data_IF_553253178466
#
_entry.id   IF_553253178466
#
_cell.length_a   1.000
_cell.length_b   1.000
_cell.length_c   1.000
_cell.angle_alpha   90.00
_cell.angle_beta   90.00
_cell.angle_gamma   90.00
#
_symmetry.space_group_name_H-M   'P 1'
#
loop_
_entity.id
_entity.type
_entity.pdbx_description
1 polymer ?
#
# COMPACT_ATOMS: atom_id res chain seq x y z
N UNK A 1 -11.13 -80.22 14.66
CA UNK A 1 -9.92 -79.74 13.65
C UNK A 1 -10.64 -78.62 13.18
N UNK A 2 -10.48 -77.36 13.70
CA UNK A 2 -10.94 -76.32 12.74
C UNK A 2 -9.86 -75.92 11.71
N UNK A 3 -9.94 -75.79 10.57
CA UNK A 3 -9.14 -75.43 9.10
C UNK A 3 -9.73 -73.78 8.98
N UNK A 4 -8.56 -73.03 9.15
CA UNK A 4 -8.82 -71.59 8.65
C UNK A 4 -8.64 -71.18 7.69
N UNK A 5 -9.27 -70.65 7.06
CA UNK A 5 -8.95 -70.09 5.70
C UNK A 5 -8.98 -68.79 5.03
N UNK A 6 -7.64 -68.26 5.20
CA UNK A 6 -7.25 -67.27 4.84
C UNK A 6 -7.81 -66.49 3.50
N UNK A 7 -8.23 -65.46 3.82
CA UNK A 7 -8.57 -64.85 2.45
C UNK A 7 -7.38 -63.80 1.71
N UNK A 8 -6.71 -63.77 1.24
CA UNK A 8 -5.68 -62.75 0.67
C UNK A 8 -6.40 -61.84 -0.77
N UNK A 9 -6.74 -60.56 0.28
CA UNK A 9 -7.15 -59.83 -1.16
C UNK A 9 -6.01 -58.96 -1.66
N UNK A 10 -5.65 -59.19 -2.57
CA UNK A 10 -5.29 -58.10 -4.02
C UNK A 10 -5.27 -56.88 -3.90
N UNK A 11 -5.16 -55.23 -3.57
CA UNK A 11 -5.69 -54.13 -3.83
C UNK A 11 -4.91 -53.64 -5.29
N UNK A 12 -5.04 -53.42 -6.14
CA UNK A 12 -4.24 -53.36 -7.26
C UNK A 12 -4.88 -51.57 -6.67
N UNK A 13 -4.34 -50.79 -6.63
CA UNK A 13 -3.63 -49.48 -6.80
C UNK A 13 -3.80 -48.76 -8.15
N UNK A 14 -4.79 -48.84 -9.34
CA UNK A 14 -4.37 -47.82 -10.35
C UNK A 14 -4.40 -46.67 -9.77
N UNK A 15 -2.79 -45.85 -10.21
CA UNK A 15 -2.51 -44.68 -10.49
C UNK A 15 -3.15 -44.26 -12.04
N UNK A 16 -4.29 -43.41 -11.86
CA UNK A 16 -4.85 -42.79 -12.89
C UNK A 16 -3.94 -41.29 -12.55
N UNK A 17 -2.78 -41.54 -13.35
CA UNK A 17 -1.69 -40.22 -14.47
C UNK A 17 -3.30 -39.13 -14.46
N UNK A 18 -3.46 -38.22 -14.07
CA UNK A 18 -4.80 -37.19 -14.79
C UNK A 18 -3.31 -36.25 -15.69
N UNK A 19 -3.40 -36.73 -16.87
CA UNK A 19 -3.38 -35.56 -17.99
C UNK A 19 -3.86 -34.07 -17.76
N UNK A 20 -2.92 -33.39 -17.66
CA UNK A 20 -3.55 -31.92 -17.63
C UNK A 20 -3.55 -31.53 -18.56
N UNK A 21 -4.95 -31.26 -19.49
CA UNK A 21 -5.10 -30.97 -20.69
C UNK A 21 -4.63 -29.62 -21.07
N UNK A 22 -3.68 -29.21 -21.73
CA UNK A 22 -3.18 -27.68 -22.22
C UNK A 22 -4.14 -27.38 -22.88
N UNK A 23 -4.61 -25.89 -22.59
CA UNK A 23 -5.74 -25.46 -23.11
C UNK A 23 -4.90 -24.62 -24.68
N UNK A 24 -6.24 -24.95 -25.37
CA UNK A 24 -5.78 -24.54 -27.22
C UNK A 24 -5.34 -22.76 -27.41
N UNK A 25 -5.82 -22.48 -26.19
CA UNK A 25 -5.50 -20.74 -26.42
C UNK A 25 -5.24 -19.94 -25.39
N UNK A 26 -3.53 -20.84 -24.74
CA UNK A 26 -3.08 -20.40 -23.63
C UNK A 26 -3.01 -18.98 -23.59
N UNK A 27 -3.48 -18.52 -22.63
CA UNK A 27 -3.20 -16.79 -22.21
C UNK A 27 -2.08 -16.45 -21.21
N UNK A 28 -1.06 -15.45 -21.15
CA UNK A 28 -0.20 -15.20 -20.41
C UNK A 28 -0.40 -13.54 -20.22
N UNK A 29 0.05 -13.25 -18.92
CA UNK A 29 -0.06 -12.01 -19.11
C UNK A 29 1.61 -11.36 -18.91
N UNK A 30 1.83 -10.37 -19.50
CA UNK A 30 3.25 -9.81 -19.61
C UNK A 30 3.54 -8.47 -18.87
N UNK A 31 2.75 -7.51 -19.21
CA UNK A 31 2.39 -5.71 -18.16
C UNK A 31 1.19 -5.55 -17.83
N UNK A 32 1.48 -5.12 -16.81
CA UNK A 32 2.32 -5.45 -15.24
C UNK A 32 2.73 -6.33 -15.12
N UNK A 33 3.59 -7.10 -14.21
CA UNK A 33 4.09 -8.39 -14.41
C UNK A 33 3.17 -8.52 -12.94
N UNK A 34 3.84 -9.83 -12.02
CA UNK A 34 2.70 -10.19 -11.09
C UNK A 34 3.72 -10.11 -10.02
N UNK A 35 3.34 -9.16 -9.10
CA UNK A 35 3.70 -8.42 -7.96
C UNK A 35 5.05 -7.72 -8.41
N UNK A 36 4.60 -6.87 -9.60
CA UNK A 36 5.00 -5.85 -10.03
C UNK A 36 5.02 -4.39 -9.28
N UNK A 37 6.21 -3.64 -8.78
CA UNK A 37 5.42 -2.09 -8.31
C UNK A 37 6.02 -0.96 -9.03
N UNK A 38 4.65 -0.83 -9.63
CA UNK A 38 4.93 0.76 -10.69
C UNK A 38 5.12 2.01 -10.77
N UNK A 39 4.99 3.01 -11.45
CA UNK A 39 5.15 4.06 -11.05
C UNK A 39 3.89 5.02 -11.62
N UNK A 40 3.64 4.53 -12.32
CA UNK A 40 2.43 4.72 -13.75
C UNK A 40 1.12 4.88 -13.50
N UNK A 41 0.25 5.63 -12.41
CA UNK A 41 -1.35 5.61 -11.84
C UNK A 41 -2.44 5.35 -13.15
N UNK A 42 -1.67 5.38 -14.64
CA UNK A 42 -2.29 5.16 -15.50
C UNK A 42 -1.70 4.13 -16.82
N UNK A 43 -1.10 2.77 -16.43
CA UNK A 43 -0.61 1.54 -16.96
C UNK A 43 -0.96 1.15 -18.53
N UNK A 44 0.41 0.69 -18.94
CA UNK A 44 -0.23 -0.25 -20.21
C UNK A 44 -0.52 -1.62 -19.48
N UNK A 45 -1.44 -2.40 -19.95
CA UNK A 45 -1.85 -3.73 -19.92
C UNK A 45 -1.58 -4.29 -21.46
N UNK A 46 -0.64 -5.17 -21.20
CA UNK A 46 -0.12 -6.12 -22.41
C UNK A 46 -0.06 -8.01 -21.65
N UNK A 47 -0.68 -8.81 -22.91
CA UNK A 47 -0.89 -10.05 -22.49
C UNK A 47 -0.32 -10.95 -24.34
N UNK A 48 -0.30 -11.88 -24.03
CA UNK A 48 -0.15 -12.71 -24.92
C UNK A 48 -1.39 -13.47 -25.34
N UNK A 49 -1.87 -14.44 -26.36
CA UNK A 49 -2.91 -14.94 -26.46
C UNK A 49 -2.91 -15.71 -28.34
N UNK A 50 -3.73 -16.60 -28.90
CA UNK A 50 -3.43 -16.64 -30.54
C UNK A 50 -4.78 -15.94 -31.05
N UNK A 51 -3.93 -14.34 -31.53
CA UNK A 51 -4.91 -13.77 -32.02
C UNK A 51 -5.32 -13.90 -32.80
N UNK A 52 -4.55 -14.69 -33.83
CA UNK A 52 -4.91 -15.14 -35.32
C UNK A 52 -6.23 -16.03 -35.12
N UNK A 53 -6.75 -16.83 -33.56
CA UNK A 53 -7.65 -17.41 -33.82
C UNK A 53 -9.04 -16.39 -33.74
N UNK A 54 -8.62 -15.65 -32.29
CA UNK A 54 -9.67 -14.51 -32.29
C UNK A 54 -10.31 -13.86 -33.57
N UNK A 55 -9.04 -12.91 -34.35
CA UNK A 55 -9.69 -12.31 -36.04
C UNK A 55 -10.08 -13.27 -36.58
N UNK A 56 -9.81 -14.65 -36.76
CA UNK A 56 -10.46 -15.45 -38.03
C UNK A 56 -11.90 -16.07 -37.60
N UNK A 57 -12.53 -16.40 -35.97
CA UNK A 57 -13.60 -16.42 -35.65
C UNK A 57 -14.22 -15.42 -34.79
N UNK A 58 -15.39 -15.00 -35.03
CA UNK A 58 -16.26 -13.88 -34.61
C UNK A 58 -16.83 -15.00 -33.84
N UNK A 59 -16.46 -15.74 -33.41
CA UNK A 59 -17.18 -16.59 -32.09
C UNK A 59 -16.32 -16.26 -30.98
N UNK A 60 -15.04 -16.01 -31.32
CA UNK A 60 -14.24 -15.91 -30.42
C UNK A 60 -14.16 -14.61 -29.57
N UNK A 61 -14.02 -14.20 -28.11
CA UNK A 61 -13.53 -12.63 -28.18
C UNK A 61 -13.02 -12.88 -26.95
N UNK A 62 -12.44 -11.57 -25.96
CA UNK A 62 -11.86 -11.68 -24.77
C UNK A 62 -12.54 -10.59 -24.07
N UNK A 63 -12.38 -11.18 -22.62
CA UNK A 63 -12.61 -9.98 -21.40
C UNK A 63 -11.66 -9.88 -20.76
N UNK A 64 -11.29 -8.33 -20.35
CA UNK A 64 -10.20 -8.13 -19.69
C UNK A 64 -11.15 -7.65 -18.67
N UNK A 65 -10.28 -7.78 -17.31
CA UNK A 65 -10.82 -6.67 -15.77
C UNK A 65 -9.60 -7.15 -14.94
N UNK A 66 -10.36 -5.83 -14.23
CA UNK A 66 -9.50 -4.54 -13.22
C UNK A 66 -10.16 -4.60 -12.21
N UNK A 67 -9.80 -5.45 -11.30
CA UNK A 67 -9.91 -4.79 -9.53
C UNK A 67 -9.19 -4.49 -8.66
N UNK A 68 -9.41 -3.81 -7.60
CA UNK A 68 -8.98 -3.43 -6.10
C UNK A 68 -8.47 -4.37 -6.02
N UNK A 69 -7.11 -4.79 -4.93
CA UNK A 69 -7.03 -5.68 -3.98
C UNK A 69 -7.26 -5.22 -2.62
N UNK A 70 -7.76 -6.23 -2.03
CA UNK A 70 -8.17 -5.55 -0.56
C UNK A 70 -6.88 -6.21 0.30
N UNK A 71 -6.44 -5.38 1.65
CA UNK A 71 -6.11 -5.79 2.40
C UNK A 71 -6.18 -7.53 2.81
N UNK A 72 -5.46 -8.34 2.84
CA UNK A 72 -5.24 -9.92 3.08
C UNK A 72 -6.44 -10.60 2.24
N UNK A 73 -6.65 -9.90 1.17
CA UNK A 73 -7.42 -10.89 0.29
C UNK A 73 -6.85 -11.32 -0.91
N UNK A 74 -7.26 -12.57 -1.30
CA UNK A 74 -6.48 -13.48 -2.14
C UNK A 74 -6.89 -12.84 -4.06
N UNK A 75 -6.13 -13.08 -4.82
CA UNK A 75 -5.99 -12.63 -6.23
C UNK A 75 -7.48 -12.51 -6.76
N UNK A 76 -7.66 -14.63 -6.93
CA UNK A 76 -8.42 -14.74 -7.41
C UNK A 76 -10.07 -14.31 -6.83
N UNK A 77 -9.92 -14.38 -5.23
CA UNK A 77 -11.30 -13.69 -4.53
C UNK A 77 -11.50 -11.94 -5.39
N UNK A 78 -10.79 -11.13 -5.50
CA UNK A 78 -10.85 -9.71 -6.00
C UNK A 78 -11.16 -9.71 -7.03
N UNK A 79 -10.68 -10.78 -8.16
CA UNK A 79 -11.57 -10.80 -9.53
C UNK A 79 -13.00 -11.09 -9.50
N UNK A 80 -13.38 -12.20 -8.53
CA UNK A 80 -14.45 -12.86 -8.06
C UNK A 80 -15.33 -11.99 -7.56
N UNK A 81 -15.53 -11.03 -6.50
CA UNK A 81 -16.12 -10.87 -5.64
C UNK A 81 -15.82 -8.91 -5.70
N UNK A 82 -14.76 -8.28 -5.91
CA UNK A 82 -14.63 -7.21 -5.97
C UNK A 82 -15.42 -6.65 -7.03
N UNK A 83 -15.92 -4.84 -6.70
CA UNK A 83 -16.28 -4.82 -7.97
C UNK A 83 -15.59 -3.86 -9.33
N UNK A 84 -15.31 -4.40 -10.31
CA UNK A 84 -14.55 -4.08 -11.19
C UNK A 84 -13.99 -2.74 -11.61
N UNK A 85 -13.08 -2.20 -11.62
CA UNK A 85 -12.46 -0.64 -12.13
C UNK A 85 -12.76 -0.85 -13.92
N UNK A 86 -12.72 -1.63 -13.88
CA UNK A 86 -12.58 -1.52 -15.32
C UNK A 86 -12.93 -3.47 -16.09
N UNK A 87 -14.20 -3.16 -16.79
CA UNK A 87 -14.23 -4.47 -17.68
C UNK A 87 -13.66 -4.40 -19.11
N UNK A 88 -13.44 -4.97 -19.85
CA UNK A 88 -13.48 -4.45 -21.36
C UNK A 88 -13.75 -5.87 -21.80
N UNK A 89 -14.83 -5.60 -22.69
CA UNK A 89 -15.74 -7.05 -23.24
C UNK A 89 -15.51 -6.89 -24.58
N UNK A 90 -15.73 -8.05 -25.21
CA UNK A 90 -15.57 -8.38 -26.81
C UNK A 90 -14.09 -7.81 -27.50
N UNK A 91 -12.91 -7.81 -26.65
CA UNK A 91 -12.03 -7.43 -26.53
C UNK A 91 -10.66 -8.35 -27.63
N UNK A 92 -10.26 -7.43 -28.51
CA UNK A 92 -10.04 -7.97 -30.29
C UNK A 92 -8.29 -8.01 -29.99
N UNK A 93 -7.80 -6.92 -29.27
CA UNK A 93 -5.93 -6.45 -29.23
C UNK A 93 -5.78 -7.50 -28.11
N UNK A 94 -4.41 -7.41 -28.31
CA UNK A 94 -3.30 -7.90 -27.22
C UNK A 94 -2.85 -6.88 -26.18
N UNK A 95 -3.10 -5.89 -25.84
CA UNK A 95 -2.73 -4.84 -25.39
C UNK A 95 -4.46 -3.68 -24.98
N UNK A 96 -4.05 -3.08 -24.00
CA UNK A 96 -5.06 -1.95 -23.24
C UNK A 96 -4.13 -0.77 -22.67
N UNK A 97 -3.93 -0.01 -23.45
CA UNK A 97 -3.46 1.34 -22.41
C UNK A 97 -5.10 1.94 -21.68
N UNK A 98 -4.48 2.31 -20.29
CA UNK A 98 -5.55 2.92 -19.37
C UNK A 98 -5.41 4.27 -19.77
N UNK A 99 -6.50 4.86 -20.12
CA UNK A 99 -6.48 5.85 -20.68
C UNK A 99 -6.78 7.41 -19.60
N UNK A 100 -6.61 8.33 -20.06
CA UNK A 100 -6.84 9.48 -19.13
C UNK A 100 -8.08 10.11 -18.90
N UNK A 101 -9.13 9.26 -19.60
CA UNK A 101 -10.57 9.40 -19.55
C UNK A 101 -11.31 8.93 -18.23
N UNK A 102 -10.09 7.48 -17.69
CA UNK A 102 -10.81 6.94 -16.72
C UNK A 102 -10.11 7.64 -15.04
N UNK A 103 -10.42 7.51 -14.26
CA UNK A 103 -10.07 7.79 -13.01
C UNK A 103 -8.59 7.29 -12.90
N UNK A 104 -7.47 7.79 -12.78
CA UNK A 104 -6.31 7.12 -12.26
C UNK A 104 -6.43 6.31 -11.44
N UNK A 105 -5.23 5.28 -11.39
CA UNK A 105 -5.23 4.53 -10.00
C UNK A 105 -4.52 5.08 -8.85
N UNK A 106 -4.69 4.71 -7.66
CA UNK A 106 -4.88 5.40 -6.64
C UNK A 106 -2.80 5.04 -6.23
N UNK A 107 -2.04 6.01 -5.37
CA UNK A 107 -0.83 5.78 -4.98
C UNK A 107 -0.97 4.83 -3.60
N UNK A 108 0.01 3.68 -3.82
CA UNK A 108 -0.05 2.83 -2.48
C UNK A 108 -1.49 1.57 -2.42
N UNK A 109 -2.14 1.61 -3.82
CA UNK A 109 -3.34 0.86 -3.52
C UNK A 109 -2.58 -0.61 -4.73
N UNK A 110 -2.67 -1.88 -4.43
CA UNK A 110 -2.54 -2.96 -5.34
C UNK A 110 -4.07 -3.52 -6.21
N UNK A 111 -3.52 -3.71 -6.89
CA UNK A 111 -4.90 -3.78 -8.40
C UNK A 111 -4.46 -5.57 -8.68
N UNK A 112 -5.42 -5.82 -9.10
CA UNK A 112 -5.52 -7.50 -9.60
C UNK A 112 -6.00 -7.29 -11.38
N UNK A 113 -5.12 -8.11 -12.25
CA UNK A 113 -6.04 -8.12 -13.59
C UNK A 113 -6.35 -9.51 -14.10
N UNK A 114 -6.56 -9.75 -14.90
CA UNK A 114 -6.76 -11.11 -15.70
C UNK A 114 -7.36 -10.75 -16.79
N UNK A 115 -7.45 -11.80 -18.15
CA UNK A 115 -7.66 -11.92 -19.04
C UNK A 115 -8.33 -13.13 -19.74
N UNK A 116 -9.65 -13.31 -19.62
CA UNK A 116 -10.47 -14.56 -20.28
C UNK A 116 -11.03 -14.70 -21.94
N UNK A 117 -10.36 -15.63 -22.17
CA UNK A 117 -11.04 -16.49 -23.68
C UNK A 117 -12.79 -16.94 -23.75
N UNK A 118 -13.29 -16.06 -24.44
CA UNK A 118 -14.69 -16.40 -24.65
C UNK A 118 -14.71 -16.96 -25.83
N UNK A 119 -15.91 -18.24 -26.00
CA UNK A 119 -16.06 -18.82 -26.81
C UNK A 119 -18.27 -18.99 -26.49
N UNK A 120 -18.48 -18.19 -27.52
CA UNK A 120 -19.97 -18.12 -28.11
C UNK A 120 -20.27 -17.56 -26.04
N UNK A 121 -19.50 -16.25 -25.78
CA UNK A 121 -19.49 -15.80 -24.34
C UNK A 121 -19.43 -16.60 -22.78
N UNK A 122 -18.34 -18.16 -23.60
CA UNK A 122 -18.71 -19.10 -22.29
C UNK A 122 -17.20 -18.89 -22.49
N UNK A 123 -16.53 -18.89 -20.78
CA UNK A 123 -15.50 -18.83 -20.70
C UNK A 123 -14.59 -20.33 -21.24
N UNK A 124 -13.32 -20.38 -22.27
CA UNK A 124 -12.97 -21.38 -22.69
C UNK A 124 -11.59 -21.86 -21.77
N UNK A 125 -11.02 -20.52 -21.85
CA UNK A 125 -9.55 -20.41 -20.96
C UNK A 125 -9.55 -18.92 -20.35
N UNK A 126 -8.29 -19.24 -19.45
CA UNK A 126 -8.28 -17.72 -18.48
C UNK A 126 -6.59 -17.86 -17.90
N UNK A 127 -5.93 -16.65 -17.95
CA UNK A 127 -4.83 -16.23 -17.81
C UNK A 127 -4.92 -16.64 -15.38
N UNK A 128 -4.02 -16.89 -14.76
CA UNK A 128 -3.98 -16.94 -13.67
C UNK A 128 -4.12 -14.90 -13.25
N UNK A 129 -4.50 -14.37 -12.53
CA UNK A 129 -5.14 -13.72 -11.99
C UNK A 129 -3.00 -12.74 -11.61
N UNK A 130 -2.75 -11.75 -11.79
CA UNK A 130 -1.50 -10.98 -11.89
C UNK A 130 -2.11 -9.59 -10.91
N UNK A 131 -0.73 -9.43 -9.92
CA UNK A 131 -1.55 -8.19 -9.11
C UNK A 131 -0.39 -7.07 -9.48
N UNK A 132 -0.13 -6.04 -9.04
CA UNK A 132 0.45 -5.17 -9.40
C UNK A 132 0.19 -4.13 -8.18
N UNK A 133 1.31 -3.36 -7.44
CA UNK A 133 1.10 -2.22 -7.14
C UNK A 133 1.56 -0.68 -7.63
N UNK A 134 0.65 0.38 -7.11
CA UNK A 134 1.36 1.68 -7.41
C UNK A 134 2.22 2.39 -6.59
N UNK A 135 3.31 2.09 -6.89
CA UNK A 135 4.59 2.75 -5.74
C UNK A 135 3.78 4.54 -5.51
N UNK A 136 3.85 4.35 -3.78
CA UNK A 136 3.84 5.26 -3.25
C UNK A 136 5.33 5.79 -2.55
N UNK A 137 5.49 7.27 -2.99
CA UNK A 137 6.67 7.75 -2.38
C UNK A 137 6.45 7.41 -0.85
N UNK A 138 7.73 7.22 0.12
CA UNK A 138 7.32 7.64 1.79
C UNK A 138 7.93 9.08 1.69
N UNK A 139 7.18 9.43 2.53
CA UNK A 139 7.61 10.86 2.83
C UNK A 139 8.97 10.78 3.73
N UNK A 140 9.84 11.92 3.31
CA UNK A 140 11.29 12.10 3.84
C UNK A 140 10.90 12.17 5.67
N UNK A 141 11.65 11.84 6.40
CA UNK A 141 11.56 11.69 8.00
C UNK A 141 12.23 13.16 7.72
N UNK A 142 12.20 14.40 8.75
CA UNK A 142 12.72 15.29 9.12
C UNK A 142 13.92 15.35 9.84
N UNK A 143 15.04 16.56 9.84
CA UNK A 143 15.99 15.56 10.38
C UNK A 143 15.47 16.50 11.96
N UNK A 144 15.77 15.57 12.98
CA UNK A 144 15.25 15.10 14.21
C UNK A 144 16.47 16.77 14.73
N UNK A 145 15.96 16.76 16.22
CA UNK A 145 16.39 17.95 17.22
C UNK A 145 16.54 17.69 18.23
N UNK A 146 17.73 17.41 19.37
CA UNK A 146 17.17 17.54 20.60
C UNK A 146 16.62 18.02 21.16
N UNK A 147 15.49 18.25 21.85
CA UNK A 147 14.91 18.79 22.80
C UNK A 147 15.26 19.10 24.16
N UNK A 148 15.19 20.49 24.67
CA UNK A 148 15.63 20.83 25.69
C UNK A 148 14.49 21.20 26.95
N UNK A 149 14.69 21.09 28.32
CA UNK A 149 14.07 21.78 29.31
C UNK A 149 14.07 23.68 29.37
N UNK A 150 15.10 23.80 28.69
CA UNK A 150 15.69 25.37 28.27
C UNK A 150 16.02 25.29 27.02
N UNK A 151 15.52 26.82 26.36
CA UNK A 151 15.66 27.08 25.25
C UNK A 151 17.01 27.50 24.87
N UNK A 152 17.46 26.27 24.49
CA UNK A 152 19.23 26.93 23.91
C UNK A 152 19.51 27.42 23.09
N UNK A 153 18.92 28.88 22.68
CA UNK A 153 19.18 29.01 21.64
C UNK A 153 18.84 28.83 20.14
N UNK A 154 18.93 27.75 19.91
CA UNK A 154 18.88 26.96 18.25
C UNK A 154 17.33 27.36 17.52
N UNK A 155 17.49 27.67 16.87
CA UNK A 155 16.43 27.81 15.42
C UNK A 155 16.40 26.58 14.76
N UNK A 156 15.34 25.78 15.00
CA UNK A 156 15.26 24.47 14.89
C UNK A 156 14.53 24.94 12.67
N UNK A 157 15.34 23.91 11.83
CA UNK A 157 14.89 24.48 10.40
C UNK A 157 13.08 23.38 9.96
N UNK A 158 12.50 24.10 9.26
CA UNK A 158 11.16 23.64 8.99
C UNK A 158 11.77 23.21 7.78
N UNK A 159 11.14 21.58 7.49
CA UNK A 159 11.42 21.01 5.97
C UNK A 159 10.42 20.33 5.59
N UNK A 160 9.87 20.56 4.55
CA UNK A 160 8.60 20.06 4.16
C UNK A 160 7.65 20.60 5.10
N UNK A 161 6.96 21.52 5.70
CA UNK A 161 6.15 22.02 6.71
C UNK A 161 6.41 21.21 8.07
N UNK A 162 7.64 20.47 8.23
CA UNK A 162 7.56 19.41 9.55
C UNK A 162 9.08 20.02 10.36
N UNK A 163 9.07 19.37 11.62
CA UNK A 163 10.41 19.56 12.67
C UNK A 163 10.34 17.99 13.22
N UNK A 164 11.23 17.22 13.00
CA UNK A 164 12.17 16.48 14.07
C UNK A 164 12.71 16.93 15.49
N UNK A 165 12.00 15.66 16.37
CA UNK A 165 12.38 16.26 17.52
C UNK A 165 12.94 14.89 18.36
N UNK A 166 13.85 15.12 18.99
CA UNK A 166 13.96 13.61 20.05
C UNK A 166 14.56 13.96 21.16
N UNK A 167 14.14 13.02 22.42
CA UNK A 167 14.66 13.58 23.60
C UNK A 167 14.30 11.71 24.38
N UNK A 168 15.80 12.10 25.12
CA UNK A 168 15.51 10.67 25.95
C UNK A 168 14.86 10.42 27.28
N UNK A 169 13.41 11.22 27.14
CA UNK A 169 12.80 11.24 28.28
C UNK A 169 11.44 10.01 28.22
N UNK A 170 11.56 9.12 28.83
CA UNK A 170 10.66 8.17 28.93
C UNK A 170 8.80 8.55 29.31
N UNK A 171 8.28 7.18 29.38
CA UNK A 171 6.91 7.22 29.82
C UNK A 171 6.25 8.15 29.33
N UNK A 172 4.86 8.95 30.05
CA UNK A 172 3.58 9.16 29.58
C UNK A 172 3.77 10.83 29.12
N UNK A 173 4.53 11.04 27.79
CA UNK A 173 4.32 12.28 27.38
C UNK A 173 3.41 12.85 26.63
N UNK A 174 2.74 14.09 27.59
CA UNK A 174 1.27 14.60 26.98
C UNK A 174 2.10 15.26 25.44
N UNK A 175 1.18 14.81 24.23
CA UNK A 175 1.85 15.35 22.87
C UNK A 175 1.58 16.80 22.74
N UNK A 176 0.60 17.23 23.05
CA UNK A 176 -0.26 18.84 22.91
C UNK A 176 0.90 19.51 23.21
N UNK A 177 1.77 20.58 22.04
CA UNK A 177 2.45 21.28 22.51
C UNK A 177 1.81 22.90 21.69
N UNK A 178 2.29 23.91 22.52
CA UNK A 178 1.89 24.99 22.16
C UNK A 178 2.84 25.59 21.29
N UNK A 179 2.17 26.33 19.97
CA UNK A 179 3.20 27.42 19.57
C UNK A 179 2.60 28.70 19.75
N UNK A 180 3.93 29.47 20.14
CA UNK A 180 3.78 30.77 20.57
C UNK A 180 4.55 31.92 19.57
N UNK A 181 3.51 32.73 19.01
CA UNK A 181 3.64 34.38 17.82
C UNK A 181 4.21 35.50 18.79
N UNK A 182 5.47 35.96 18.96
CA UNK A 182 5.37 37.14 19.55
C UNK A 182 5.16 37.04 21.43
N UNK A 183 5.42 35.90 21.71
CA UNK A 183 5.44 36.08 23.36
C UNK A 183 3.80 35.43 23.30
N UNK A 184 2.16 35.53 22.98
CA UNK A 184 1.13 35.04 22.54
C UNK A 184 1.08 33.88 22.00
N UNK A 185 0.16 32.60 22.92
CA UNK A 185 -0.13 31.32 22.43
C UNK A 185 -0.90 31.58 21.12
N UNK A 186 -0.28 31.10 20.22
CA UNK A 186 -0.59 31.07 18.77
C UNK A 186 -2.07 29.40 18.69
N UNK A 187 -1.19 28.28 18.64
CA UNK A 187 -2.01 27.61 18.39
C UNK A 187 -1.42 26.34 19.38
N UNK A 188 -2.13 25.32 19.78
CA UNK A 188 -1.81 23.89 20.28
C UNK A 188 -2.15 22.69 18.83
N UNK A 189 -0.78 22.11 18.72
CA UNK A 189 -0.50 20.74 18.31
C UNK A 189 -0.25 19.88 18.69
N UNK A 190 -0.54 18.54 18.04
CA UNK A 190 -0.78 17.10 18.77
C UNK A 190 1.09 16.82 17.58
N UNK A 191 1.79 16.24 18.67
CA UNK A 191 2.72 15.50 17.85
C UNK A 191 2.45 14.02 17.68
N UNK A 192 3.09 13.77 16.34
CA UNK A 192 3.26 12.53 15.94
C UNK A 192 4.55 11.77 16.29
N UNK A 193 4.69 10.41 16.60
CA UNK A 193 5.43 9.63 17.22
C UNK A 193 5.94 8.99 16.08
N UNK A 194 7.37 8.97 16.12
CA UNK A 194 8.11 7.65 15.04
C UNK A 194 8.70 6.46 15.80
N UNK A 195 8.10 5.56 15.08
CA UNK A 195 8.27 3.91 16.38
C UNK A 195 8.84 3.25 14.91
N UNK A 196 9.78 2.58 14.99
CA UNK A 196 10.84 1.99 14.11
C UNK A 196 10.80 2.33 12.08
N UNK A 197 10.84 3.74 12.41
CA UNK A 197 10.98 4.43 10.97
C UNK A 197 9.37 4.69 10.75
N UNK A 198 8.56 4.50 11.30
CA UNK A 198 6.94 5.02 10.52
C UNK A 198 6.59 5.79 11.93
N UNK A 199 5.81 6.71 11.05
CA UNK A 199 5.12 7.69 11.75
C UNK A 199 3.72 7.16 12.00
N UNK A 200 3.58 6.94 13.68
CA UNK A 200 1.68 6.36 14.26
C UNK A 200 1.61 7.85 14.41
N UNK A 201 0.30 7.76 13.93
CA UNK A 201 -1.33 8.73 13.77
C UNK A 201 -2.24 8.38 15.37
N UNK A 202 -1.84 7.62 16.05
CA UNK A 202 -2.95 7.17 17.36
C UNK A 202 -1.95 7.52 19.02
N UNK A 203 -3.21 7.49 19.34
CA UNK A 203 -2.78 7.95 21.27
C UNK A 203 -1.95 6.93 21.92
N UNK A 204 -1.55 6.12 21.35
CA UNK A 204 -0.76 4.87 22.05
C UNK A 204 0.78 5.00 22.65
N UNK A 205 1.01 5.63 23.55
CA UNK A 205 2.69 5.19 23.83
C UNK A 205 3.31 3.84 23.58
N UNK A 206 3.94 3.97 22.71
CA UNK A 206 4.97 2.57 22.84
C UNK A 206 6.27 3.00 23.61
N UNK A 207 6.40 2.33 24.26
CA UNK A 207 7.92 2.06 25.37
C UNK A 207 8.82 1.36 24.13
N UNK A 208 9.77 2.78 23.59
CA UNK A 208 10.56 2.64 23.20
C UNK A 208 12.01 1.98 23.70
N UNK A 209 12.44 0.74 22.84
CA UNK A 209 13.61 -0.24 24.15
C UNK A 209 14.70 0.22 24.45
N UNK A 210 14.91 1.64 23.00
CA UNK A 210 16.54 2.58 22.94
C UNK A 210 16.61 3.39 23.63
N UNK A 211 16.19 3.86 24.58
CA UNK A 211 15.87 5.18 25.80
C UNK A 211 15.75 6.39 24.92
N UNK A 212 15.14 6.02 23.77
CA UNK A 212 15.31 7.29 23.08
C UNK A 212 14.12 7.50 21.87
N UNK A 213 13.03 8.54 22.26
CA UNK A 213 11.80 8.77 21.34
C UNK A 213 11.96 9.81 20.50
N UNK A 214 11.30 9.84 19.31
CA UNK A 214 11.30 10.84 18.09
C UNK A 214 9.80 10.98 17.99
N UNK A 215 9.68 12.24 17.53
CA UNK A 215 8.60 13.07 17.13
C UNK A 215 8.02 14.05 16.00
N UNK A 216 7.26 13.91 15.20
CA UNK A 216 6.85 14.53 14.13
C UNK A 216 6.11 15.92 14.55
N UNK A 217 6.72 17.08 14.59
CA UNK A 217 5.65 18.16 14.54
C UNK A 217 5.05 18.95 12.99
N UNK A 218 3.91 18.36 12.64
CA UNK A 218 3.61 18.90 11.31
C UNK A 218 2.91 20.18 11.68
N UNK A 219 3.49 21.25 10.67
CA UNK A 219 3.28 22.51 10.45
C UNK A 219 2.03 22.99 9.34
N UNK A 220 1.47 21.58 8.27
CA UNK A 220 0.54 21.88 6.97
C UNK A 220 -0.21 22.48 6.87
N UNK A 221 -0.97 22.11 8.52
CA UNK A 221 -2.49 22.20 8.66
C UNK A 221 -2.43 24.02 9.52
N UNK A 222 -1.62 24.64 9.89
CA UNK A 222 -1.72 25.49 10.80
C UNK A 222 -1.55 27.22 10.25
N UNK A 223 -1.38 27.48 8.85
CA UNK A 223 -1.81 28.33 8.22
C UNK A 223 -0.75 29.29 9.19
N UNK A 224 0.53 29.25 9.26
CA UNK A 224 1.62 30.25 9.72
C UNK A 224 2.22 31.33 8.34
N UNK A 225 2.10 32.14 9.29
CA UNK A 225 3.12 33.43 8.61
C UNK A 225 4.48 33.18 8.49
N UNK A 226 5.22 33.88 7.55
CA UNK A 226 6.49 33.88 8.21
C UNK A 226 7.14 34.96 9.06
N UNK A 227 7.76 34.45 10.09
CA UNK A 227 8.31 34.51 10.99
C UNK A 227 9.00 33.41 12.08
N UNK A 228 9.20 33.98 13.58
CA UNK A 228 9.60 33.46 14.48
C UNK A 228 8.84 32.69 15.62
N UNK A 229 8.48 31.51 15.53
CA UNK A 229 7.59 31.11 16.40
C UNK A 229 8.76 30.12 17.92
N UNK A 230 8.14 30.17 19.27
CA UNK A 230 8.31 29.54 20.43
C UNK A 230 7.47 28.57 20.47
N UNK A 231 7.82 26.74 20.95
CA UNK A 231 7.78 25.81 21.09
C UNK A 231 7.45 25.75 22.71
N UNK A 232 6.68 25.49 23.18
CA UNK A 232 6.70 25.10 24.63
C UNK A 232 5.69 23.67 24.74
N UNK A 233 6.50 23.03 25.01
CA UNK A 233 6.20 21.39 25.35
C UNK A 233 6.11 20.94 26.27
N UNK A 234 4.64 20.60 27.78
CA UNK A 234 5.02 20.38 29.02
C UNK A 234 4.20 18.87 28.95
N UNK A 235 5.34 17.96 29.57
CA UNK A 235 4.79 16.71 29.71
C UNK A 235 4.18 16.91 31.48
N UNK A 236 3.48 15.55 31.33
CA UNK A 236 2.66 15.53 32.71
C UNK A 236 3.26 15.48 34.37
N UNK A 237 3.72 16.65 34.68
CA UNK A 237 4.49 17.03 36.26
C UNK A 237 6.21 16.16 36.01
N UNK A 238 6.65 17.07 35.11
CA UNK A 238 7.82 17.44 34.53
C UNK A 238 8.25 19.07 34.02
N UNK A 239 9.04 19.38 33.56
CA UNK A 239 9.41 20.96 33.06
C UNK A 239 9.00 20.64 31.65
N UNK A 240 8.68 21.90 31.14
CA UNK A 240 8.99 21.98 29.79
C UNK A 240 9.51 22.20 29.13
N UNK A 241 9.65 21.07 27.78
CA UNK A 241 10.81 21.53 27.25
C UNK A 241 10.46 23.04 26.64
N UNK A 242 11.70 23.74 25.62
CA UNK A 242 11.59 24.93 24.95
C UNK A 242 12.22 25.23 23.69
N UNK A 243 11.78 25.29 22.59
CA UNK A 243 12.63 25.64 20.87
C UNK A 243 12.32 26.74 20.47
N UNK A 244 12.96 26.97 19.51
CA UNK A 244 12.64 27.95 18.65
C UNK A 244 12.41 27.38 17.04
N UNK A 245 11.53 27.73 15.95
CA UNK A 245 11.85 27.49 14.79
C UNK A 245 11.33 28.78 14.35
N UNK A 246 11.62 28.69 12.60
CA UNK A 246 11.55 30.07 11.83
C UNK A 246 11.03 29.31 10.30
N UNK A 247 9.75 29.78 10.33
CA UNK A 247 8.91 30.06 9.13
C UNK A 247 9.57 31.17 8.26
N UNK A 248 10.16 30.69 7.31
CA UNK A 248 10.53 31.43 5.63
C UNK A 248 9.55 32.09 4.51
#
# INVERSE_FOLDING_TARGET
MKLTRYLLIITLFGFTAAFAQQSVFPVTLSNPMDYDTIIETEPNFIWQTNITALQTDPRYSQRYVLCELEENQLKGEAIALNTPILVLDDYQNTMHSYSSSATPLEEGHTYVWQVSILFNSLIVDQSEPYQFTIFKPKEPLPVFYPVHHQNDGQVYQVVDNKIGLVTDELGNLKLNIQINSGGRKFKTVLLKEVISGKVQDDKEISENANGKRFFILDLKDLDLEAGFYTVQWQPIGRESFTFNFKIQ
#
